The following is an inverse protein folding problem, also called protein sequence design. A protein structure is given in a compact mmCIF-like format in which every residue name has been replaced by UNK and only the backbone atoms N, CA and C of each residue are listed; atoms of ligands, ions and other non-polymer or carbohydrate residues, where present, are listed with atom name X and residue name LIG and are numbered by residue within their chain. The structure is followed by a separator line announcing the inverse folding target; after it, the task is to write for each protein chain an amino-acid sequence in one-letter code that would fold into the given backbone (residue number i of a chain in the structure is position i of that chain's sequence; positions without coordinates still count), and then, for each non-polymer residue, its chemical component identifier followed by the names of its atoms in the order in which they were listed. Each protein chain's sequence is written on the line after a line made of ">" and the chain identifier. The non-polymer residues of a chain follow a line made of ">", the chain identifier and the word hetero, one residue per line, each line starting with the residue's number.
data_IF_733154479444
#
_entry.id   IF_733154479444
#
_cell.length_a   1.000
_cell.length_b   1.000
_cell.length_c   1.000
_cell.angle_alpha   90.00
_cell.angle_beta   90.00
_cell.angle_gamma   90.00
#
_symmetry.space_group_name_H-M   'P 1'
#
loop_
_entity.id
_entity.type
_entity.pdbx_description
1 polymer ?
#
# COMPACT_ATOMS: atom_id res chain seq x y z
N UNK A 1 -19.73 71.06 -24.77
CA UNK A 1 -19.12 70.45 -23.17
C UNK A 1 -19.03 68.92 -23.17
N UNK A 2 -19.83 68.01 -23.91
CA UNK A 2 -19.73 66.88 -23.45
C UNK A 2 -17.80 66.35 -24.00
N UNK A 3 -17.72 66.66 -25.12
CA UNK A 3 -16.37 66.12 -25.23
C UNK A 3 -15.37 66.36 -24.14
N UNK A 4 -15.24 67.36 -23.56
CA UNK A 4 -14.16 67.99 -22.75
C UNK A 4 -14.47 67.24 -21.52
N UNK A 5 -16.30 66.64 -21.33
CA UNK A 5 -16.25 65.74 -20.18
C UNK A 5 -15.30 64.63 -20.48
N UNK A 6 -15.80 64.29 -21.55
CA UNK A 6 -15.63 62.47 -22.05
C UNK A 6 -14.01 62.52 -21.43
N UNK A 7 -13.40 63.92 -21.98
CA UNK A 7 -11.96 63.32 -22.03
C UNK A 7 -11.38 63.36 -20.58
N UNK A 8 -11.73 64.54 -19.58
CA UNK A 8 -11.28 63.66 -18.19
C UNK A 8 -12.06 62.48 -17.45
N UNK A 9 -12.76 62.14 -18.22
CA UNK A 9 -13.25 60.49 -17.85
C UNK A 9 -11.75 59.48 -18.21
N UNK A 10 -12.09 59.82 -19.48
CA UNK A 10 -10.86 58.65 -19.99
C UNK A 10 -9.69 58.81 -19.63
N UNK A 11 -9.35 59.69 -18.83
CA UNK A 11 -7.83 59.91 -18.36
C UNK A 11 -7.85 59.55 -17.16
N UNK A 12 -9.36 59.25 -16.27
CA UNK A 12 -9.09 58.68 -15.02
C UNK A 12 -9.32 57.02 -15.29
N UNK A 13 -9.57 56.98 -16.03
CA UNK A 13 -9.96 55.42 -16.49
C UNK A 13 -8.83 54.77 -16.79
N UNK A 14 -7.61 55.61 -17.88
CA UNK A 14 -6.05 54.95 -17.73
C UNK A 14 -5.22 55.46 -17.07
N UNK A 15 -5.01 56.49 -15.79
CA UNK A 15 -4.52 55.98 -14.82
C UNK A 15 -5.16 54.80 -13.79
N UNK A 16 -6.16 54.76 -13.89
CA UNK A 16 -6.89 53.26 -12.71
C UNK A 16 -6.10 52.28 -13.38
N UNK A 17 -6.23 51.95 -15.07
CA UNK A 17 -5.92 50.97 -15.86
C UNK A 17 -4.12 50.79 -15.18
N UNK A 18 -3.49 52.12 -15.47
CA UNK A 18 -1.80 51.90 -15.33
C UNK A 18 -1.51 51.86 -14.00
N UNK A 19 -2.71 52.28 -12.69
CA UNK A 19 -2.49 51.98 -11.37
C UNK A 19 -2.41 50.32 -10.76
N UNK A 20 -4.04 49.85 -11.17
CA UNK A 20 -3.81 48.56 -11.39
C UNK A 20 -2.66 47.34 -12.00
N UNK A 21 -2.38 48.10 -13.06
CA UNK A 21 -1.25 46.95 -13.92
C UNK A 21 0.06 46.77 -13.08
N UNK A 22 0.85 48.31 -12.24
CA UNK A 22 1.99 48.86 -11.75
C UNK A 22 1.36 47.59 -10.26
N UNK A 23 0.42 47.26 -9.86
CA UNK A 23 0.42 46.73 -8.55
C UNK A 23 0.41 45.44 -9.07
N UNK A 24 0.14 44.93 -9.88
CA UNK A 24 0.12 43.42 -10.20
C UNK A 24 1.63 43.44 -10.66
N UNK A 25 2.37 43.74 -11.42
CA UNK A 25 3.61 44.15 -11.54
C UNK A 25 4.65 44.05 -11.22
N UNK A 26 4.61 44.64 -9.44
CA UNK A 26 5.50 44.74 -8.36
C UNK A 26 4.90 43.10 -6.99
N UNK A 27 3.82 42.56 -7.14
CA UNK A 27 3.07 41.82 -6.43
C UNK A 27 4.13 40.57 -6.63
N UNK A 28 4.54 40.38 -5.40
CA UNK A 28 4.88 38.94 -4.93
C UNK A 28 3.93 37.72 -4.77
N UNK A 29 4.10 36.71 -5.09
CA UNK A 29 3.14 35.27 -4.67
C UNK A 29 3.95 35.04 -3.33
N UNK A 30 2.86 35.05 -2.03
CA UNK A 30 3.35 33.93 -0.98
C UNK A 30 3.50 33.00 -1.49
N UNK A 31 4.62 31.99 -0.60
CA UNK A 31 5.17 30.90 -0.59
C UNK A 31 5.14 30.28 0.80
N UNK A 32 4.59 28.81 0.61
CA UNK A 32 4.39 28.07 1.49
C UNK A 32 5.65 27.56 2.16
N UNK A 33 6.30 28.19 3.45
CA UNK A 33 6.95 27.49 4.48
C UNK A 33 7.24 27.31 5.57
N UNK A 34 7.62 25.93 5.83
CA UNK A 34 7.08 25.57 6.91
C UNK A 34 8.43 25.67 7.85
N UNK A 35 8.24 26.77 9.10
CA UNK A 35 8.76 27.10 9.95
C UNK A 35 9.04 26.22 11.13
N UNK A 36 10.05 25.88 11.56
CA UNK A 36 10.43 24.53 12.63
C UNK A 36 9.30 23.55 12.45
N UNK A 37 10.04 22.83 11.38
CA UNK A 37 9.30 21.64 10.74
C UNK A 37 9.40 20.08 11.86
N UNK A 38 8.62 19.50 12.66
CA UNK A 38 8.90 18.30 13.49
C UNK A 38 10.26 17.81 12.97
N UNK A 39 9.91 17.21 11.54
CA UNK A 39 11.13 16.27 10.97
C UNK A 39 11.69 16.84 9.87
N UNK A 40 12.94 17.01 9.42
CA UNK A 40 13.07 17.37 7.74
C UNK A 40 14.39 16.06 7.55
N UNK A 41 13.75 15.46 6.15
CA UNK A 41 13.80 14.66 5.56
C UNK A 41 14.89 15.07 4.10
N UNK A 42 15.83 15.06 4.28
CA UNK A 42 17.28 15.54 3.25
C UNK A 42 17.64 14.04 2.54
N UNK A 43 18.23 12.97 2.87
CA UNK A 43 18.59 11.62 2.65
C UNK A 43 17.99 10.58 2.68
N UNK A 44 18.01 9.52 1.05
CA UNK A 44 17.36 8.18 1.38
C UNK A 44 18.02 7.66 2.41
N UNK A 45 18.29 6.72 3.25
CA UNK A 45 18.46 5.67 4.49
C UNK A 45 18.24 6.77 5.85
N UNK A 46 17.83 7.88 5.50
CA UNK A 46 17.82 8.74 7.07
C UNK A 46 16.67 7.85 7.62
N UNK A 47 17.24 7.76 9.41
CA UNK A 47 16.18 7.61 9.92
C UNK A 47 15.73 8.44 10.99
N UNK A 48 14.46 8.48 11.25
CA UNK A 48 13.63 9.36 12.47
C UNK A 48 12.81 8.51 13.21
N UNK A 49 12.39 9.21 14.01
CA UNK A 49 11.25 8.86 15.10
C UNK A 49 10.26 9.34 15.12
N UNK A 50 8.86 9.08 15.11
CA UNK A 50 7.88 9.60 15.67
C UNK A 50 7.37 8.99 16.96
N UNK A 51 6.94 9.45 18.19
CA UNK A 51 6.37 8.75 19.29
C UNK A 51 7.27 7.47 19.74
N UNK A 52 8.61 7.51 19.15
CA UNK A 52 9.33 6.02 19.72
C UNK A 52 9.03 5.12 18.70
N UNK A 53 8.58 5.30 17.40
CA UNK A 53 8.34 4.33 16.01
C UNK A 53 9.66 4.96 15.21
N UNK A 54 10.76 4.17 15.11
CA UNK A 54 11.38 4.59 13.90
C UNK A 54 10.82 4.25 12.68
N UNK A 55 10.92 5.42 11.93
CA UNK A 55 11.38 5.13 10.30
C UNK A 55 12.57 5.53 9.78
N UNK A 56 12.44 4.98 8.15
CA UNK A 56 13.93 4.97 7.60
C UNK A 56 13.28 5.32 6.23
N UNK A 57 13.67 6.24 5.97
CA UNK A 57 13.73 7.26 4.59
C UNK A 57 13.83 6.44 3.40
N UNK A 58 12.71 5.81 2.56
CA UNK A 58 13.41 4.48 1.61
C UNK A 58 13.04 5.31 0.16
N UNK A 59 12.79 6.23 -0.34
CA UNK A 59 13.06 7.05 -1.27
C UNK A 59 12.60 8.73 -1.32
N UNK A 60 13.21 9.40 -1.62
CA UNK A 60 13.01 10.98 -1.29
C UNK A 60 13.73 11.92 -3.16
N UNK A 61 12.49 12.21 -3.50
CA UNK A 61 12.29 12.68 -4.79
C UNK A 61 11.51 14.04 -4.75
N UNK A 62 11.94 15.32 -5.28
CA UNK A 62 10.63 16.29 -5.34
C UNK A 62 10.13 16.77 -4.61
N UNK A 63 10.23 16.96 -3.75
CA UNK A 63 9.28 17.37 -2.55
C UNK A 63 8.56 16.25 -2.28
N UNK A 64 8.68 15.35 -2.46
CA UNK A 64 8.15 13.83 -1.65
C UNK A 64 9.13 12.88 -1.06
N UNK A 65 8.85 12.11 -0.30
CA UNK A 65 9.17 11.28 0.52
C UNK A 65 8.61 9.69 0.43
N UNK A 66 9.47 8.85 0.77
CA UNK A 66 8.11 7.42 1.04
C UNK A 66 9.31 6.98 2.69
N UNK A 67 8.13 6.96 3.49
CA UNK A 67 9.59 6.15 4.69
C UNK A 67 8.45 5.30 5.23
N UNK A 68 9.51 4.25 5.67
CA UNK A 68 8.83 2.90 6.14
C UNK A 68 9.16 2.62 7.52
N UNK A 69 8.72 2.00 8.27
CA UNK A 69 9.22 1.21 9.53
C UNK A 69 8.38 -0.51 9.53
N UNK A 70 9.32 -1.27 10.30
CA UNK A 70 9.24 -2.69 10.65
C UNK A 70 9.18 -3.46 11.74
N UNK A 71 8.22 -3.80 11.73
CA UNK A 71 7.71 -4.38 13.52
C UNK A 71 8.58 -5.90 13.03
N UNK A 72 9.06 -5.76 13.99
CA UNK A 72 10.85 -7.32 14.11
C UNK A 72 9.33 -8.36 14.58
N UNK A 73 8.54 -8.34 14.81
CA UNK A 73 7.67 -9.35 16.11
C UNK A 73 6.12 -8.89 15.60
N UNK A 74 6.06 -8.96 14.03
CA UNK A 74 3.98 -8.86 13.99
C UNK A 74 3.52 -10.48 13.28
N UNK A 75 2.58 -10.18 14.75
CA UNK A 75 2.08 -11.69 14.57
C UNK A 75 1.20 -12.40 13.13
N UNK A 76 1.81 -13.31 12.67
CA UNK A 76 1.17 -14.16 11.39
C UNK A 76 0.64 -15.34 12.11
N UNK A 77 -0.75 -15.77 11.53
CA UNK A 77 -1.12 -16.92 11.48
C UNK A 77 -1.82 -17.64 9.83
N UNK A 78 -1.92 -18.79 10.29
CA UNK A 78 -2.16 -19.68 8.94
C UNK A 78 -3.16 -21.00 9.35
N UNK A 79 -4.35 -21.27 8.82
CA UNK A 79 -4.87 -22.69 8.84
C UNK A 79 -4.49 -23.82 7.86
N UNK A 80 -4.13 -24.99 8.45
CA UNK A 80 -4.13 -26.17 7.72
C UNK A 80 -5.48 -26.86 8.07
N UNK A 81 -6.32 -27.00 7.00
CA UNK A 81 -7.57 -27.76 6.89
C UNK A 81 -7.48 -28.93 7.30
N UNK A 82 -8.23 -29.61 8.04
CA UNK A 82 -8.70 -30.96 7.93
C UNK A 82 -8.64 -31.75 6.55
N UNK A 83 -7.73 -32.94 6.38
CA UNK A 83 -7.39 -33.61 5.32
C UNK A 83 -6.88 -32.79 3.93
N UNK A 84 -6.56 -31.69 4.50
CA UNK A 84 -5.81 -31.56 3.41
C UNK A 84 -3.80 -31.77 3.29
N UNK A 85 -2.90 -30.97 2.37
CA UNK A 85 -1.45 -31.56 2.42
C UNK A 85 -0.65 -30.61 2.75
N UNK A 86 0.48 -30.92 3.45
CA UNK A 86 1.56 -29.64 3.63
C UNK A 86 2.47 -30.33 3.08
N UNK A 87 3.81 -29.70 2.15
CA UNK A 87 5.04 -30.38 2.13
C UNK A 87 6.00 -29.84 3.84
N UNK A 88 6.91 -30.81 4.22
CA UNK A 88 7.42 -30.80 4.72
C UNK A 88 8.95 -31.81 4.80
N UNK A 89 10.15 -31.02 4.71
CA UNK A 89 11.58 -31.67 4.29
C UNK A 89 11.25 -32.07 3.36
N UNK A 90 10.43 -31.49 1.68
CA UNK A 90 10.40 -32.12 0.73
C UNK A 90 9.70 -33.67 0.61
N UNK A 91 9.03 -33.87 1.49
CA UNK A 91 8.15 -35.26 2.12
C UNK A 91 6.49 -34.21 1.88
N UNK A 92 5.46 -35.18 1.35
CA UNK A 92 3.80 -34.12 1.39
C UNK A 92 2.91 -35.12 2.54
N UNK A 93 2.77 -34.43 3.38
CA UNK A 93 2.01 -34.97 4.25
C UNK A 93 0.33 -34.87 4.18
N UNK A 94 -0.26 -35.53 4.68
CA UNK A 94 -2.04 -35.15 4.98
C UNK A 94 -2.17 -35.12 6.62
N UNK A 95 -2.56 -33.52 6.97
CA UNK A 95 -3.27 -33.74 7.67
C UNK A 95 -4.44 -34.48 8.69
N UNK A 96 -4.50 -34.93 9.43
CA UNK A 96 -5.78 -36.24 9.68
C UNK A 96 -6.05 -35.48 10.97
N UNK A 97 -6.87 -34.84 11.57
CA UNK A 97 -7.73 -34.51 12.79
C UNK A 97 -8.79 -35.66 13.20
N UNK A 98 -8.81 -36.25 14.55
CA UNK A 98 -9.83 -36.82 14.73
C UNK A 98 -10.97 -36.79 15.01
N UNK A 99 -11.90 -37.30 14.33
CA UNK A 99 -13.82 -36.78 14.67
C UNK A 99 -13.82 -36.78 16.00
N UNK A 100 -13.42 -36.20 17.14
CA UNK A 100 -13.98 -35.90 18.00
C UNK A 100 -14.63 -34.74 18.79
N UNK A 101 -15.12 -34.11 19.54
CA UNK A 101 -15.61 -32.77 19.94
C UNK A 101 -14.36 -31.54 20.24
N UNK A 102 -13.29 -32.15 20.83
CA UNK A 102 -12.78 -30.93 20.95
C UNK A 102 -11.29 -32.26 20.97
N UNK A 103 -10.49 -31.98 19.32
CA UNK A 103 -9.06 -32.77 19.59
C UNK A 103 -8.27 -31.46 20.14
N UNK A 104 -7.35 -32.37 20.89
CA UNK A 104 -5.80 -31.83 21.59
C UNK A 104 -4.63 -32.13 20.60
N UNK A 105 -4.85 -33.22 19.25
CA UNK A 105 -3.92 -33.51 18.82
C UNK A 105 -4.53 -33.59 17.51
N UNK A 106 -3.60 -33.61 16.57
CA UNK A 106 -3.74 -33.74 14.63
C UNK A 106 -2.58 -34.93 13.69
N UNK A 107 -2.65 -35.26 13.39
CA UNK A 107 -1.69 -36.43 12.89
C UNK A 107 -1.63 -35.70 11.35
N UNK A 108 0.08 -36.15 11.15
CA UNK A 108 0.52 -35.74 9.35
C UNK A 108 0.65 -36.94 9.22
N UNK A 109 0.43 -37.97 8.05
CA UNK A 109 0.31 -39.05 7.22
C UNK A 109 1.11 -38.96 6.29
N UNK A 110 2.56 -39.61 6.08
CA UNK A 110 2.94 -39.82 4.62
C UNK A 110 2.09 -39.58 3.55
N UNK A 111 1.55 -39.03 2.47
CA UNK A 111 1.36 -39.43 1.29
C UNK A 111 2.10 -39.98 -0.06
N UNK A 112 2.04 -41.48 0.74
CA UNK A 112 2.63 -42.03 -0.81
C UNK A 112 1.86 -42.45 -1.81
N UNK A 113 2.77 -41.91 -2.85
CA UNK A 113 1.82 -41.98 -4.45
C UNK A 113 2.31 -42.94 -5.39
N UNK A 114 1.77 -43.72 -5.56
CA UNK A 114 1.90 -44.93 -7.18
C UNK A 114 2.53 -44.01 -8.19
N UNK A 115 3.59 -44.69 -9.22
CA UNK A 115 4.00 -44.04 -10.31
C UNK A 115 2.51 -44.40 -10.96
N UNK A 116 2.55 -43.00 -12.24
CA UNK A 116 1.34 -43.23 -12.87
C UNK A 116 0.86 -44.11 -14.11
N UNK A 117 2.45 -45.14 -14.09
CA UNK A 117 2.90 -46.17 -15.32
C UNK A 117 1.99 -47.62 -14.34
N UNK A 118 2.04 -47.14 -13.03
CA UNK A 118 1.40 -48.23 -12.31
C UNK A 118 -0.31 -48.76 -12.48
N UNK A 119 0.01 -50.17 -12.95
CA UNK A 119 -1.05 -50.33 -12.91
C UNK A 119 -2.34 -51.71 -11.78
N UNK A 120 -2.99 -50.87 -11.55
CA UNK A 120 -4.35 -51.18 -10.62
C UNK A 120 -5.26 -51.73 -11.03
N UNK A 121 -5.61 -52.69 -10.17
CA UNK A 121 -7.22 -53.51 -10.65
C UNK A 121 -8.06 -53.58 -9.18
N UNK A 122 -9.06 -52.70 -8.84
CA UNK A 122 -10.22 -53.54 -8.16
C UNK A 122 -10.77 -55.05 -8.10
N UNK A 123 -10.60 -54.97 -6.96
CA UNK A 123 -11.86 -56.22 -6.71
C UNK A 123 -11.99 -56.49 -5.21
N UNK A 124 -13.15 -56.64 -5.23
CA UNK A 124 -14.35 -56.04 -4.15
C UNK A 124 -14.58 -54.62 -3.70
N UNK A 125 -13.70 -54.47 -2.25
CA UNK A 125 -13.43 -53.19 -1.44
C UNK A 125 -11.65 -52.97 -1.72
N UNK A 126 -10.73 -53.96 -2.23
CA UNK A 126 -9.70 -53.46 -2.27
C UNK A 126 -9.07 -53.67 -3.44
N UNK A 127 -7.95 -52.26 -3.92
CA UNK A 127 -7.44 -52.00 -5.36
C UNK A 127 -6.32 -52.72 -4.41
N UNK A 128 -5.17 -53.40 -5.82
CA UNK A 128 -4.56 -54.15 -6.26
C UNK A 128 -3.25 -53.55 -7.47
N UNK A 129 -1.83 -53.62 -6.99
CA UNK A 129 -1.13 -53.43 -7.79
C UNK A 129 -0.62 -54.69 -9.02
N UNK A 130 -1.01 -54.36 -10.14
CA UNK A 130 -0.57 -55.81 -11.09
C UNK A 130 1.27 -56.09 -11.20
N UNK A 131 1.60 -57.18 -10.80
CA UNK A 131 3.37 -57.11 -11.02
C UNK A 131 3.36 -58.23 -11.95
N UNK A 132 3.68 -57.72 -12.66
CA UNK A 132 4.89 -58.90 -13.79
C UNK A 132 5.61 -60.07 -13.04
N UNK A 133 5.06 -61.44 -13.24
CA UNK A 133 6.21 -62.44 -13.08
C UNK A 133 7.40 -62.17 -13.21
N UNK A 134 8.87 -62.30 -12.46
CA UNK A 134 9.93 -62.40 -13.45
C UNK A 134 10.60 -62.93 -14.21
N UNK A 135 10.12 -63.45 -14.77
CA UNK A 135 9.68 -64.00 -16.77
C UNK A 135 9.11 -62.86 -17.34
N UNK A 136 9.38 -62.34 -18.48
CA UNK A 136 8.26 -61.50 -19.16
C UNK A 136 6.91 -62.05 -20.15
N UNK A 137 6.46 -63.26 -19.53
CA UNK A 137 6.02 -63.67 -20.20
C UNK A 137 4.42 -63.15 -19.18
N UNK A 138 3.45 -62.66 -20.38
CA UNK A 138 2.48 -62.12 -19.98
C UNK A 138 1.22 -62.87 -19.20
N UNK A 139 1.39 -64.40 -19.25
CA UNK A 139 0.93 -64.87 -18.86
C UNK A 139 0.50 -65.23 -17.17
N UNK A 140 1.88 -64.63 -16.52
CA UNK A 140 2.01 -64.77 -15.09
C UNK A 140 1.69 -63.60 -14.24
N UNK A 141 0.44 -62.75 -14.07
CA UNK A 141 0.63 -61.62 -13.48
C UNK A 141 -0.14 -62.09 -12.06
N UNK A 142 1.04 -61.49 -10.89
CA UNK A 142 0.57 -61.11 -9.61
C UNK A 142 0.16 -60.01 -9.17
N UNK A 143 -1.24 -59.95 -7.94
CA UNK A 143 -2.01 -59.17 -7.37
C UNK A 143 -1.30 -58.71 -6.06
N UNK A 144 -0.84 -57.88 -5.99
CA UNK A 144 -0.58 -57.39 -4.62
C UNK A 144 -1.41 -56.26 -4.07
N UNK A 145 -1.73 -56.12 -2.92
CA UNK A 145 -2.62 -55.25 -1.95
C UNK A 145 -2.13 -53.92 -2.46
N UNK A 146 -2.21 -52.62 -3.13
CA UNK A 146 -1.84 -51.72 -2.91
C UNK A 146 -1.32 -50.89 -1.41
N UNK A 147 -1.25 -51.24 -0.22
CA UNK A 147 -0.91 -50.90 0.61
C UNK A 147 0.52 -52.11 1.37
N UNK A 148 0.38 -53.30 1.35
CA UNK A 148 1.60 -53.77 0.85
C UNK A 148 2.97 -53.28 -0.18
N UNK A 149 2.14 -53.24 -1.59
CA UNK A 149 2.94 -52.74 -2.84
C UNK A 149 3.73 -51.49 -2.37
N UNK A 150 3.08 -50.09 -1.63
CA UNK A 150 3.22 -49.21 -1.04
C UNK A 150 4.36 -49.40 -0.09
N UNK A 151 4.25 -50.30 0.86
CA UNK A 151 5.38 -50.55 1.82
C UNK A 151 6.34 -51.14 1.50
N UNK A 152 6.48 -52.12 0.68
CA UNK A 152 7.47 -52.34 -0.47
C UNK A 152 8.74 -51.29 -1.34
N UNK A 153 7.72 -50.62 -2.38
CA UNK A 153 8.47 -49.38 -2.47
C UNK A 153 8.60 -48.33 -1.33
N UNK A 154 8.13 -48.08 -0.77
CA UNK A 154 8.63 -46.56 -0.20
C UNK A 154 8.84 -46.89 1.98
N UNK A 155 8.71 -48.06 2.11
CA UNK A 155 8.73 -48.45 3.47
C UNK A 155 7.21 -48.38 4.38
N UNK A 156 7.08 -48.42 6.02
CA UNK A 156 6.09 -48.05 6.26
C UNK A 156 5.80 -45.89 6.17
N UNK A 157 4.87 -45.70 6.37
CA UNK A 157 4.85 -44.12 5.92
C UNK A 157 4.86 -43.92 7.78
N UNK A 158 5.58 -42.71 7.14
CA UNK A 158 6.76 -41.62 8.10
C UNK A 158 4.68 -40.74 9.22
N UNK A 159 4.78 -41.20 10.23
CA UNK A 159 3.91 -40.75 10.74
C UNK A 159 3.76 -39.30 12.30
N UNK A 160 3.77 -38.49 12.16
CA UNK A 160 4.08 -37.65 12.82
C UNK A 160 2.89 -36.90 13.67
N UNK A 161 2.97 -36.85 15.16
CA UNK A 161 2.16 -36.13 16.06
C UNK A 161 2.11 -34.57 16.04
N UNK A 162 1.23 -34.03 15.96
CA UNK A 162 0.68 -32.77 16.16
C UNK A 162 -0.04 -32.36 17.36
N UNK A 163 0.52 -31.45 18.18
CA UNK A 163 -0.04 -31.19 19.55
C UNK A 163 0.08 -29.03 19.69
N UNK A 164 -0.99 -28.64 20.47
CA UNK A 164 -0.94 -27.45 20.56
C UNK A 164 0.43 -26.92 21.51
N UNK A 165 0.99 -25.75 20.73
CA UNK A 165 1.90 -25.33 21.44
C UNK A 165 3.54 -25.98 20.81
N UNK A 166 3.54 -27.01 19.98
CA UNK A 166 4.82 -27.72 19.45
C UNK A 166 5.10 -26.90 18.56
N UNK A 167 6.24 -27.16 18.23
CA UNK A 167 7.04 -25.91 16.98
C UNK A 167 6.42 -26.64 15.44
N UNK A 168 5.80 -25.89 14.38
CA UNK A 168 5.66 -26.62 12.74
C UNK A 168 6.27 -26.03 12.10
N UNK A 169 7.17 -26.27 11.04
CA UNK A 169 7.87 -25.39 9.99
C UNK A 169 6.98 -25.07 9.36
N UNK A 170 6.42 -24.09 8.61
CA UNK A 170 5.83 -23.63 7.53
C UNK A 170 6.12 -22.39 6.84
N UNK A 171 6.29 -22.66 5.22
CA UNK A 171 6.77 -21.90 4.49
C UNK A 171 8.01 -20.97 4.81
N UNK A 172 9.06 -22.05 5.31
CA UNK A 172 10.29 -21.40 5.70
C UNK A 172 10.43 -20.59 7.28
N UNK A 173 9.06 -20.59 7.83
CA UNK A 173 8.71 -20.06 9.08
C UNK A 173 8.93 -20.92 10.59
N UNK A 174 9.15 -20.48 11.13
CA UNK A 174 9.12 -21.81 12.68
C UNK A 174 8.01 -21.18 13.30
N UNK A 175 6.95 -22.28 12.65
CA UNK A 175 5.46 -21.57 13.48
C UNK A 175 5.09 -22.47 14.61
N UNK A 176 4.31 -21.79 16.09
CA UNK A 176 3.76 -22.52 16.68
C UNK A 176 2.37 -22.98 16.63
N UNK A 177 1.70 -23.93 16.97
CA UNK A 177 0.31 -24.76 16.24
C UNK A 177 -0.39 -23.88 17.80
N UNK A 178 -0.81 -23.32 17.70
CA UNK A 178 -1.96 -22.19 18.40
C UNK A 178 -3.23 -22.74 18.89
N UNK A 179 -3.87 -23.58 17.85
CA UNK A 179 -5.20 -24.42 18.37
C UNK A 179 -5.29 -25.23 17.22
N UNK A 180 -5.69 -26.36 17.63
CA UNK A 180 -6.51 -27.47 17.15
C UNK A 180 -7.81 -27.47 16.94
N UNK A 181 -8.51 -27.43 16.19
CA UNK A 181 -10.33 -27.20 15.88
C UNK A 181 -10.07 -28.95 15.32
N UNK A 182 -11.84 -28.96 15.06
CA UNK A 182 -12.24 -30.09 14.25
C UNK A 182 -12.02 -30.05 13.03
N UNK A 183 -12.19 -28.62 12.49
CA UNK A 183 -11.92 -28.45 11.24
C UNK A 183 -10.50 -28.18 10.48
N UNK A 184 -9.84 -27.40 11.51
CA UNK A 184 -8.51 -26.90 10.96
C UNK A 184 -7.44 -26.73 12.26
N UNK A 185 -6.04 -27.26 12.02
CA UNK A 185 -4.74 -26.66 13.06
C UNK A 185 -4.65 -25.05 12.89
N UNK A 186 -5.00 -24.38 13.73
CA UNK A 186 -4.23 -23.03 13.65
C UNK A 186 -2.71 -22.59 14.18
N UNK A 187 -2.47 -22.27 13.10
CA UNK A 187 -0.65 -22.14 12.81
C UNK A 187 -0.19 -20.25 13.42
N UNK A 188 0.97 -20.30 14.07
CA UNK A 188 1.08 -18.82 14.26
C UNK A 188 2.38 -18.79 14.55
N UNK A 189 2.89 -17.48 14.31
CA UNK A 189 4.50 -17.37 14.29
C UNK A 189 4.78 -16.07 13.91
N UNK A 190 5.48 -14.74 14.74
CA UNK A 190 6.09 -13.65 14.65
C UNK A 190 7.21 -13.58 13.63
N UNK A 191 7.06 -12.27 12.67
CA UNK A 191 7.72 -12.59 11.47
C UNK A 191 8.09 -10.49 11.45
N UNK A 192 8.86 -10.25 10.69
CA UNK A 192 9.17 -8.88 10.31
C UNK A 192 8.24 -8.70 9.39
N UNK A 193 7.47 -7.27 9.85
CA UNK A 193 6.31 -6.84 8.63
C UNK A 193 6.77 -5.40 8.49
N UNK A 194 7.09 -4.54 7.26
CA UNK A 194 7.75 -3.38 7.16
C UNK A 194 6.36 -3.04 6.24
N UNK A 195 5.91 -1.81 6.91
CA UNK A 195 4.82 -0.58 6.06
C UNK A 195 5.50 0.28 6.14
N UNK A 196 4.50 0.52 4.62
CA UNK A 196 5.46 1.86 4.21
C UNK A 196 4.12 3.38 3.87
N UNK A 197 4.84 4.44 3.95
CA UNK A 197 3.81 5.51 3.86
C UNK A 197 4.70 6.23 2.91
N UNK A 198 3.78 6.93 1.88
CA UNK A 198 3.84 7.85 1.18
C UNK A 198 4.05 9.38 1.51
N UNK A 199 4.51 10.23 1.58
CA UNK A 199 4.66 11.55 1.70
C UNK A 199 5.02 12.50 1.09
N UNK A 200 3.46 13.24 0.41
CA UNK A 200 3.56 14.14 -1.05
C UNK A 200 3.28 15.62 -0.61
N UNK A 201 4.08 16.34 -1.09
CA UNK A 201 3.94 18.08 -1.03
C UNK A 201 2.39 18.34 -0.96
N UNK A 202 2.02 18.67 0.11
CA UNK A 202 0.76 19.32 0.78
C UNK A 202 -0.45 18.37 0.75
N UNK A 203 0.25 16.89 0.76
CA UNK A 203 -0.75 15.85 1.52
C UNK A 203 -0.50 15.74 2.97
N UNK A 204 -1.46 14.91 3.77
CA UNK A 204 -1.62 14.72 5.03
C UNK A 204 -1.22 13.11 4.67
N UNK A 205 -0.30 12.71 6.41
CA UNK A 205 0.13 11.55 6.32
C UNK A 205 -0.04 11.08 8.09
N UNK A 206 -0.53 9.81 8.37
CA UNK A 206 -0.48 9.39 9.80
C UNK A 206 0.91 8.90 10.12
N UNK A 207 1.43 9.28 10.94
CA UNK A 207 2.80 8.03 11.85
C UNK A 207 2.42 7.89 12.80
N UNK A 208 3.42 7.18 13.51
CA UNK A 208 3.51 6.52 14.86
C UNK A 208 2.70 5.53 15.31
N UNK A 209 2.61 5.30 16.79
CA UNK A 209 1.98 4.58 17.01
C UNK A 209 0.48 5.26 17.08
N UNK A 210 0.47 6.38 17.58
CA UNK A 210 -0.68 7.67 17.99
C UNK A 210 -1.28 7.64 16.94
N UNK A 211 -0.95 7.20 15.57
CA UNK A 211 -1.06 7.71 14.03
C UNK A 211 -1.57 9.46 14.31
N UNK A 212 -0.56 10.27 14.48
CA UNK A 212 -0.42 11.64 14.49
C UNK A 212 -0.42 11.86 13.40
N UNK A 213 -1.21 12.92 12.46
CA UNK A 213 -1.18 13.33 11.73
C UNK A 213 -0.18 14.37 11.38
N UNK A 214 0.43 14.35 10.16
CA UNK A 214 1.37 15.41 9.56
C UNK A 214 1.48 15.72 8.23
N UNK A 215 1.12 17.28 8.26
CA UNK A 215 1.66 17.33 6.40
C UNK A 215 3.04 17.40 6.30
N UNK A 216 3.19 16.96 5.06
CA UNK A 216 4.51 16.84 3.97
C UNK A 216 4.46 18.24 3.36
N UNK A 217 5.86 18.45 3.17
CA UNK A 217 6.08 19.95 2.05
C UNK A 217 7.49 19.47 1.98
N UNK A 218 7.51 19.92 0.36
CA UNK A 218 8.92 20.28 -0.35
C UNK A 218 9.55 21.46 -0.05
N UNK A 219 10.56 21.57 0.46
CA UNK A 219 11.44 22.60 0.54
C UNK A 219 12.79 22.48 0.68
N UNK A 220 13.49 23.47 0.08
CA UNK A 220 14.94 23.20 -0.18
C UNK A 220 15.82 21.99 -0.82
N UNK A 221 14.77 21.37 -1.59
CA UNK A 221 15.31 20.09 -2.31
C UNK A 221 14.90 18.84 -1.00
N UNK A 222 14.31 19.13 0.69
CA UNK A 222 14.33 18.25 1.40
C UNK A 222 12.78 18.09 1.37
N UNK A 223 12.10 16.99 2.37
CA UNK A 223 10.60 17.24 2.68
C UNK A 223 10.64 17.38 3.73
N UNK A 224 9.72 18.29 4.59
CA UNK A 224 9.38 18.78 5.73
C UNK A 224 8.48 18.68 6.51
N UNK A 225 7.79 17.72 7.62
CA UNK A 225 7.23 17.19 8.18
C UNK A 225 6.39 18.16 9.25
N UNK A 226 5.16 18.71 9.38
CA UNK A 226 4.68 19.58 10.30
C UNK A 226 3.39 18.93 10.41
N UNK A 227 3.46 18.95 12.50
CA UNK A 227 1.68 18.40 12.86
C UNK A 227 0.83 19.29 12.61
N UNK A 228 1.50 21.03 12.34
CA UNK A 228 1.29 22.01 12.60
C UNK A 228 0.34 22.02 11.24
N UNK A 229 -0.79 21.22 10.95
CA UNK A 229 -1.69 21.62 9.72
C UNK A 229 -2.37 22.84 9.47
N UNK A 230 -3.23 23.07 10.49
CA UNK A 230 -3.58 24.54 10.02
C UNK A 230 -3.32 25.38 9.89
N UNK A 231 -1.91 25.79 10.63
CA UNK A 231 -0.89 27.27 10.12
C UNK A 231 -0.84 26.51 8.48
N UNK A 232 -0.33 25.33 7.96
CA UNK A 232 0.13 25.22 6.83
C UNK A 232 -1.01 25.26 5.97
N UNK A 233 -2.31 24.98 6.17
CA UNK A 233 -3.87 25.53 5.53
C UNK A 233 -3.77 26.94 5.70
N UNK A 234 -3.48 27.61 6.68
CA UNK A 234 -3.64 28.69 6.67
C UNK A 234 -2.82 29.98 5.56
N UNK A 235 -1.76 29.61 4.99
CA UNK A 235 -0.41 29.64 4.38
C UNK A 235 -1.20 29.23 3.14
N UNK A 236 -1.67 28.65 2.92
CA UNK A 236 -2.69 28.04 1.35
C UNK A 236 -3.75 28.96 1.05
N UNK A 237 -4.54 29.13 2.03
CA UNK A 237 -5.71 30.22 1.99
C UNK A 237 -4.64 31.58 1.55
N UNK A 238 -3.78 32.04 2.22
CA UNK A 238 -3.02 33.06 1.29
C UNK A 238 -2.86 33.65 0.56
N UNK A 239 -2.26 32.54 -0.15
CA UNK A 239 -1.75 32.05 -1.84
C UNK A 239 -3.21 32.18 -2.25
N UNK A 240 -4.35 31.62 -2.07
CA UNK A 240 -5.58 31.41 -2.44
C UNK A 240 -5.87 33.04 -2.39
N UNK A 241 -5.78 33.64 -1.48
CA UNK A 241 -6.65 35.46 -1.42
C UNK A 241 -5.42 36.12 -1.99
N UNK A 242 -4.31 35.65 -2.21
CA UNK A 242 -3.46 36.94 -3.10
C UNK A 242 -3.77 36.48 -4.46
N UNK A 243 -3.83 35.47 -5.12
CA UNK A 243 -4.71 35.23 -6.59
C UNK A 243 -5.67 35.94 -6.83
N UNK A 244 -6.88 35.52 -5.76
CA UNK A 244 -8.03 36.70 -5.87
C UNK A 244 -7.59 38.13 -6.02
N UNK A 245 -7.02 38.41 -5.39
CA UNK A 245 -6.58 40.01 -5.45
C UNK A 245 -6.06 40.35 -6.60
N UNK A 246 -5.06 39.38 -7.52
CA UNK A 246 -4.57 39.28 -8.77
C UNK A 246 -5.76 39.35 -9.58
N UNK A 247 -6.60 38.75 -9.53
CA UNK A 247 -7.02 38.46 -10.74
C UNK A 247 -7.97 39.80 -10.58
N UNK A 248 -8.80 40.13 -9.44
CA UNK A 248 -9.59 41.25 -9.30
C UNK A 248 -9.04 42.33 -9.54
N UNK A 249 -7.49 42.79 -9.74
CA UNK A 249 -6.70 43.96 -10.28
C UNK A 249 -7.03 43.72 -11.77
N UNK A 250 -6.79 42.63 -12.15
CA UNK A 250 -6.71 42.47 -14.15
C UNK A 250 -8.32 42.76 -14.50
N UNK A 251 -9.34 42.62 -13.46
CA UNK A 251 -10.45 42.87 -13.79
C UNK A 251 -11.03 44.35 -13.85
N UNK A 252 -10.15 45.15 -12.83
CA UNK A 252 -10.17 46.43 -12.57
C UNK A 252 -9.30 47.11 -14.07
N UNK A 253 -8.55 46.82 -14.49
CA UNK A 253 -7.56 47.20 -15.24
C UNK A 253 -8.02 47.02 -16.79
N UNK A 254 -8.64 45.96 -17.03
CA UNK A 254 -9.65 45.43 -18.52
C UNK A 254 -10.81 46.22 -18.21
N UNK A 255 -11.34 46.45 -17.38
CA UNK A 255 -12.68 47.59 -17.49
C UNK A 255 -12.51 48.46 -17.32
N UNK A 256 -11.40 49.16 -16.74
CA UNK A 256 -11.58 50.65 -17.00
C UNK A 256 -10.64 50.81 -18.75
N UNK A 257 -10.27 50.07 -18.78
CA UNK A 257 -9.49 50.51 -20.34
C UNK A 257 -10.72 50.32 -21.72
N UNK A 258 -11.52 48.78 -21.63
CA UNK A 258 -12.97 49.59 -21.85
C UNK A 258 -13.48 50.66 -21.85
N UNK A 259 -13.90 50.94 -20.90
CA UNK A 259 -14.66 51.92 -20.21
C UNK A 259 -14.08 52.97 -21.58
N UNK A 260 -12.60 53.60 -20.61
CA UNK A 260 -12.58 54.54 -21.65
C UNK A 260 -11.83 54.77 -22.89
N UNK A 261 -12.14 53.28 -23.97
CA UNK A 261 -12.15 53.28 -25.31
C UNK A 261 -13.72 53.27 -25.64
N UNK A 262 -14.75 52.15 -25.26
CA UNK A 262 -16.24 53.22 -25.42
C UNK A 262 -16.40 54.70 -25.23
N UNK A 263 -16.15 55.36 -24.06
CA UNK A 263 -16.03 56.55 -24.07
C UNK A 263 -15.86 56.92 -25.09
N UNK A 264 -14.17 57.15 -25.73
CA UNK A 264 -13.39 57.62 -26.86
C UNK A 264 -14.77 57.31 -28.39
N UNK A 265 -15.01 55.83 -28.70
CA UNK A 265 -16.08 55.74 -29.42
C UNK A 265 -16.91 56.28 -29.36
N UNK A 266 -18.02 56.46 -28.43
CA UNK A 266 -19.09 57.81 -28.12
C UNK A 266 -18.60 59.38 -28.36
N UNK A 267 -17.98 59.54 -27.60
CA UNK A 267 -17.43 60.84 -27.97
C UNK A 267 -17.12 61.54 -29.28
N UNK A 268 -16.28 60.47 -30.24
CA UNK A 268 -16.10 60.48 -31.63
C UNK A 268 -17.01 59.58 -32.57
N UNK A 269 -17.77 59.00 -32.07
CA UNK A 269 -19.22 58.83 -33.25
C UNK A 269 -19.77 60.74 -33.89
N UNK A 270 -19.37 59.65 -35.27
CA UNK A 270 -19.86 61.36 -36.34
C UNK A 270 -21.62 61.31 -36.26
N UNK A 271 -22.06 62.57 -35.62
CA UNK A 271 -23.65 62.36 -35.52
C UNK A 271 -23.60 63.15 -36.77
N UNK A 272 -24.72 62.15 -37.56
CA UNK A 272 -25.38 62.39 -38.72
C UNK A 272 -26.63 63.06 -38.25
N UNK A 273 -26.60 64.07 -37.90
CA UNK A 273 -28.01 65.37 -37.87
C UNK A 273 -28.22 65.95 -39.44
#
# INVERSE_FOLDING_TARGET
>A
MQRRAAGVYITVFLVIAAGAYSLIGVAQEPTVSVENPDQTLSNQGQKFSIDGRQYNVTSLSGGSAEVAWTNQSATYSAELENNSTVEQDNTTFRLLIPNQSNPNQATLNEVQNLSEDTQTIEQGNETYVVVNGSNNDSANKSLVPVDEYKRQQFGEPETRTLQQGNNFQYQNNSTTIANISTESVLLQWEAPKTTTTSLSSGETADLGPNNQTFVAHGQGGNVVLSSNVDAYNDQNAEISHFHERIAGLWGISILSFLAALLLAMFAFLPFKG
#
